data_IF_527758195118
#
_entry.id   IF_527758195118
#
_cell.length_a   1.000
_cell.length_b   1.000
_cell.length_c   1.000
_cell.angle_alpha   90.00
_cell.angle_beta   90.00
_cell.angle_gamma   90.00
#
_symmetry.space_group_name_H-M   'P 1'
#
loop_
_entity.id
_entity.type
_entity.pdbx_description
1 polymer ?
#
# COMPACT_ATOMS: atom_id res chain seq x y z
N UNK A 1 -7.30 2.13 4.12
CA UNK A 1 -6.93 3.54 4.43
C UNK A 1 -5.27 2.91 3.99
N UNK A 2 -4.30 3.67 3.94
CA UNK A 2 -2.76 3.63 4.74
C UNK A 2 -2.31 4.50 5.54
N UNK A 3 -1.99 3.70 6.60
CA UNK A 3 -1.34 4.29 7.56
C UNK A 3 0.18 3.96 6.67
N UNK A 4 0.57 5.39 6.78
CA UNK A 4 1.86 5.56 6.65
C UNK A 4 3.19 5.84 7.96
N UNK A 5 3.44 5.18 8.68
CA UNK A 5 4.52 4.98 10.14
C UNK A 5 5.83 5.59 9.56
N UNK A 6 5.96 6.47 10.32
CA UNK A 6 7.55 7.14 10.36
C UNK A 6 8.13 6.97 11.58
N UNK A 7 8.97 6.27 11.73
CA UNK A 7 9.58 5.94 12.69
C UNK A 7 11.25 6.93 13.21
N UNK A 8 11.61 7.82 14.10
CA UNK A 8 12.42 8.47 14.39
C UNK A 8 13.50 7.95 14.88
N UNK A 9 14.09 6.62 14.52
CA UNK A 9 14.92 6.40 14.76
C UNK A 9 16.48 6.42 13.62
N UNK A 10 17.88 6.60 14.14
CA UNK A 10 19.07 7.21 13.22
C UNK A 10 19.01 5.68 13.00
N UNK A 11 18.46 4.76 12.73
CA UNK A 11 19.37 3.01 11.98
C UNK A 11 17.71 3.09 10.57
N UNK A 12 17.94 4.04 9.38
CA UNK A 12 17.20 4.14 7.94
C UNK A 12 15.66 4.45 8.43
N UNK A 13 15.21 5.07 7.40
CA UNK A 13 13.71 5.46 7.19
C UNK A 13 12.96 4.07 6.83
N UNK A 14 12.47 3.05 8.32
CA UNK A 14 11.85 1.67 7.56
C UNK A 14 10.34 2.03 6.99
N UNK A 15 9.59 2.47 6.03
CA UNK A 15 8.16 2.63 5.86
C UNK A 15 7.44 1.73 5.45
N UNK A 16 7.40 1.12 6.82
CA UNK A 16 5.92 0.23 7.01
C UNK A 16 4.58 0.25 6.28
N UNK A 17 3.91 0.03 5.03
CA UNK A 17 3.06 -0.34 4.63
C UNK A 17 1.82 -1.00 5.35
N UNK A 18 0.87 -0.63 6.80
CA UNK A 18 0.28 -1.94 6.66
C UNK A 18 -1.40 -1.57 6.51
N UNK A 19 -1.40 -2.74 5.86
CA UNK A 19 -2.49 -2.73 4.84
C UNK A 19 -3.62 -3.57 5.53
N UNK A 20 -4.80 -2.52 6.43
CA UNK A 20 -6.00 -3.46 7.02
C UNK A 20 -6.98 -3.09 6.06
N UNK A 21 -6.83 -4.72 5.79
CA UNK A 21 -7.85 -4.91 4.69
C UNK A 21 -9.14 -6.28 5.52
N UNK A 22 -10.47 -5.78 5.86
CA UNK A 22 -11.36 -6.53 6.22
C UNK A 22 -12.50 -7.13 5.38
N UNK A 23 -12.76 -8.35 5.29
CA UNK A 23 -13.97 -8.74 5.04
C UNK A 23 -14.64 -9.75 6.03
N UNK A 24 -15.96 -9.78 5.92
CA UNK A 24 -16.82 -10.84 7.18
C UNK A 24 -15.90 -11.97 6.85
N UNK A 25 -15.76 -12.88 8.22
CA UNK A 25 -15.27 -14.09 8.49
C UNK A 25 -15.97 -15.05 7.42
N UNK A 26 -16.78 -15.05 7.24
CA UNK A 26 -17.68 -15.91 5.90
C UNK A 26 -17.08 -15.90 4.54
N UNK A 27 -16.65 -14.78 4.27
CA UNK A 27 -15.67 -14.89 3.02
C UNK A 27 -14.47 -15.53 3.31
N UNK A 28 -13.56 -15.24 4.15
CA UNK A 28 -12.46 -16.07 4.11
C UNK A 28 -11.42 -17.42 3.34
N UNK A 29 -12.88 -18.12 3.15
CA UNK A 29 -12.36 -19.80 2.57
C UNK A 29 -12.20 -19.52 0.71
N UNK A 30 -13.26 -18.26 0.75
CA UNK A 30 -13.52 -18.29 -0.97
C UNK A 30 -12.36 -17.52 -1.05
N UNK A 31 -11.55 -16.21 -0.29
CA UNK A 31 -10.56 -15.21 -0.78
C UNK A 31 -9.32 -16.12 -0.71
N UNK A 32 -9.06 -16.91 0.38
CA UNK A 32 -7.98 -18.05 0.45
C UNK A 32 -8.10 -19.10 -0.78
N UNK A 33 -9.09 -19.30 -1.86
CA UNK A 33 -8.74 -20.20 -2.70
C UNK A 33 -8.43 -19.39 -3.93
N UNK A 34 -9.16 -17.97 -3.86
CA UNK A 34 -8.99 -17.17 -5.00
C UNK A 34 -7.17 -16.92 -4.85
N UNK A 35 -6.94 -16.79 -4.27
CA UNK A 35 -5.44 -16.41 -3.78
C UNK A 35 -4.77 -17.50 -3.82
N UNK A 36 -4.95 -18.67 -3.96
CA UNK A 36 -4.05 -19.88 -4.13
C UNK A 36 -4.53 -20.00 -5.61
N UNK A 37 -5.08 -19.71 -6.46
CA UNK A 37 -5.55 -20.00 -7.64
C UNK A 37 -5.04 -19.05 -8.76
N UNK A 38 -5.09 -17.33 -8.02
CA UNK A 38 -3.91 -16.38 -8.44
C UNK A 38 -2.75 -17.27 -8.99
N UNK A 39 -2.24 -17.83 -7.76
CA UNK A 39 -0.40 -18.27 -7.41
C UNK A 39 -0.19 -19.55 -8.50
N UNK A 40 -1.29 -20.20 -8.33
CA UNK A 40 -1.45 -21.18 -9.40
C UNK A 40 -0.92 -21.36 -11.24
N UNK A 41 -1.91 -20.23 -10.99
CA UNK A 41 -2.13 -19.59 -12.12
C UNK A 41 -0.71 -18.72 -13.08
N UNK A 42 -0.40 -17.83 -11.83
CA UNK A 42 1.27 -17.07 -11.79
C UNK A 42 2.59 -18.05 -12.73
N UNK A 43 2.40 -18.98 -11.54
CA UNK A 43 3.51 -20.18 -11.59
C UNK A 43 3.40 -20.25 -12.65
N UNK A 44 2.47 -20.50 -14.11
CA UNK A 44 2.60 -21.18 -15.52
C UNK A 44 2.99 -19.86 -16.56
N UNK A 45 2.66 -18.63 -15.86
CA UNK A 45 2.60 -17.35 -16.50
C UNK A 45 4.42 -16.81 -17.12
N UNK A 46 4.49 -16.82 -18.48
CA UNK A 46 5.97 -16.53 -18.73
C UNK A 46 6.43 -14.78 -17.97
N UNK A 47 7.56 -14.40 -17.84
CA UNK A 47 7.74 -13.09 -17.67
C UNK A 47 7.19 -12.16 -19.13
N UNK A 48 6.67 -11.18 -18.47
CA UNK A 48 6.67 -10.44 -19.65
C UNK A 48 7.42 -9.15 -19.52
N UNK A 49 8.17 -9.20 -20.84
CA UNK A 49 9.13 -7.62 -21.38
C UNK A 49 8.27 -6.66 -22.09
N UNK A 50 8.64 -5.42 -21.60
CA UNK A 50 8.68 -4.16 -21.88
C UNK A 50 9.18 -3.17 -22.62
N UNK A 51 8.53 -2.29 -23.44
CA UNK A 51 9.23 -0.66 -23.78
C UNK A 51 9.08 -0.06 -22.81
N UNK A 52 9.84 1.02 -22.30
CA UNK A 52 10.03 1.94 -21.55
C UNK A 52 8.73 2.67 -21.21
N UNK A 53 8.52 2.98 -22.16
CA UNK A 53 6.90 3.36 -22.70
C UNK A 53 5.31 2.99 -21.86
N UNK A 54 5.69 1.72 -22.77
CA UNK A 54 4.67 0.33 -21.90
C UNK A 54 4.76 0.44 -20.80
N UNK A 55 5.97 0.31 -20.10
CA UNK A 55 6.10 0.42 -18.55
C UNK A 55 5.40 1.45 -17.70
N UNK A 56 6.12 2.81 -18.73
CA UNK A 56 4.92 4.02 -18.08
C UNK A 56 3.53 3.74 -18.01
N UNK A 57 3.04 4.13 -19.18
CA UNK A 57 1.69 3.65 -19.72
C UNK A 57 0.90 2.58 -18.76
N UNK A 58 1.44 1.59 -17.82
CA UNK A 58 1.21 0.55 -17.51
C UNK A 58 1.02 0.88 -16.23
N UNK A 59 2.05 2.28 -15.91
CA UNK A 59 2.37 2.20 -14.30
C UNK A 59 1.14 3.34 -14.24
N UNK A 60 1.09 4.45 -15.23
CA UNK A 60 -0.22 5.73 -15.01
C UNK A 60 -1.42 4.82 -14.83
N UNK A 61 -1.91 3.95 -16.19
CA UNK A 61 -3.29 3.41 -15.95
C UNK A 61 -3.38 2.80 -14.39
N UNK A 62 -2.30 1.70 -13.59
CA UNK A 62 -2.67 1.23 -12.39
C UNK A 62 -2.85 2.12 -11.17
N UNK A 63 -2.04 3.63 -11.04
CA UNK A 63 -1.95 4.05 -10.36
C UNK A 63 -2.49 5.74 -10.78
N UNK A 64 -4.21 6.33 -10.51
CA UNK A 64 -4.21 7.56 -11.27
C UNK A 64 -4.23 8.68 -10.42
N UNK A 65 -3.45 8.67 -9.74
CA UNK A 65 -3.02 9.58 -8.88
C UNK A 65 -1.61 9.80 -8.70
N UNK A 66 -0.86 9.15 -9.53
CA UNK A 66 0.74 9.54 -9.93
C UNK A 66 0.81 10.55 -11.04
N UNK A 67 1.92 11.71 -10.97
CA UNK A 67 2.09 12.20 -12.18
C UNK A 67 3.16 11.57 -12.86
N UNK A 68 3.29 12.09 -14.00
CA UNK A 68 4.27 11.39 -15.30
C UNK A 68 5.68 11.53 -14.46
N UNK A 69 6.09 12.41 -14.13
CA UNK A 69 7.47 12.53 -13.56
C UNK A 69 8.01 11.94 -12.55
N UNK A 70 6.46 11.62 -11.60
CA UNK A 70 7.21 10.58 -10.52
C UNK A 70 6.88 9.05 -10.93
N UNK A 71 5.93 8.91 -12.17
CA UNK A 71 6.32 7.21 -12.80
C UNK A 71 7.96 7.25 -13.63
N UNK A 72 8.41 7.95 -14.04
CA UNK A 72 9.76 8.18 -14.49
C UNK A 72 10.93 8.02 -13.20
N UNK A 73 10.71 8.56 -11.97
CA UNK A 73 11.69 8.45 -11.32
C UNK A 73 11.75 7.22 -10.38
N UNK A 74 10.38 6.74 -10.05
CA UNK A 74 10.22 5.03 -9.87
C UNK A 74 10.35 4.30 -10.90
N UNK A 75 10.66 4.49 -12.07
CA UNK A 75 10.89 3.40 -12.95
C UNK A 75 12.24 3.29 -12.92
N UNK A 76 12.88 4.14 -12.68
CA UNK A 76 14.82 4.20 -12.44
C UNK A 76 15.06 2.68 -11.70
N UNK A 77 14.60 2.77 -10.53
CA UNK A 77 14.67 1.34 -9.66
C UNK A 77 13.84 0.33 -9.83
N UNK A 78 12.61 0.29 -10.81
CA UNK A 78 11.90 0.05 -10.68
C UNK A 78 12.08 -0.90 -12.22
N UNK A 79 12.72 -0.98 -13.00
CA UNK A 79 12.89 -1.83 -14.11
C UNK A 79 14.43 -2.26 -13.96
N UNK A 80 14.34 -3.46 -14.62
CA UNK A 80 15.71 -4.12 -15.29
C UNK A 80 16.00 -3.99 -16.50
N UNK A 81 16.82 -3.37 -17.03
CA UNK A 81 17.49 -4.04 -18.87
C UNK A 81 17.69 -5.29 -18.59
N UNK A 82 16.94 -5.55 -20.22
CA UNK A 82 17.08 -6.89 -20.57
C UNK A 82 17.50 -7.12 -22.05
N UNK A 83 18.09 -7.80 -22.64
CA UNK A 83 18.27 -8.08 -24.45
C UNK A 83 17.51 -7.23 -24.98
N UNK A 84 16.52 -7.92 -24.77
CA UNK A 84 15.07 -7.48 -26.19
C UNK A 84 13.97 -6.16 -24.97
N UNK A 85 14.12 -5.91 -24.06
CA UNK A 85 13.19 -4.49 -23.39
C UNK A 85 13.47 -4.46 -21.77
N UNK A 86 12.57 -4.24 -20.89
CA UNK A 86 12.36 -3.96 -19.74
C UNK A 86 11.35 -4.63 -19.00
N UNK A 87 11.91 -5.45 -17.67
CA UNK A 87 11.16 -6.31 -16.80
C UNK A 87 10.73 -5.28 -15.74
N UNK A 88 9.99 -5.63 -14.73
CA UNK A 88 9.78 -4.88 -13.63
C UNK A 88 10.88 -5.93 -12.61
N UNK A 89 11.27 -5.29 -11.63
CA UNK A 89 12.30 -5.57 -10.88
C UNK A 89 11.73 -6.32 -9.15
N UNK A 90 10.24 -5.62 -9.58
CA UNK A 90 9.40 -6.04 -8.27
C UNK A 90 9.09 -7.63 -8.57
N UNK A 91 9.08 -8.23 -7.60
CA UNK A 91 7.88 -9.63 -7.61
C UNK A 91 6.35 -9.11 -7.68
N UNK A 92 5.73 -9.68 -8.63
CA UNK A 92 4.19 -9.70 -9.37
C UNK A 92 3.87 -10.29 -8.33
N UNK A 93 3.62 -11.44 -7.46
CA UNK A 93 2.84 -11.39 -6.52
C UNK A 93 2.84 -11.05 -5.26
N UNK A 94 3.18 -9.89 -5.20
CA UNK A 94 2.59 -9.16 -4.03
C UNK A 94 1.38 -8.44 -4.97
N UNK A 95 0.84 -8.28 -5.97
CA UNK A 95 -0.45 -7.99 -6.62
C UNK A 95 -1.73 -9.15 -6.21
N UNK A 96 -0.93 -10.75 -5.55
CA UNK A 96 -1.93 -11.57 -5.20
C UNK A 96 -3.13 -10.89 -4.15
N UNK A 97 -4.40 -11.55 -4.47
CA UNK A 97 -4.96 -11.60 -3.09
C UNK A 97 -4.40 -11.86 -1.62
N UNK A 98 -4.73 -10.78 -0.78
CA UNK A 98 -4.04 -11.16 0.68
C UNK A 98 -4.71 -12.49 1.57
N UNK A 99 -3.83 -13.69 1.62
CA UNK A 99 -4.96 -14.69 1.94
C UNK A 99 -4.37 -14.79 3.60
N UNK A 100 -3.32 -13.95 3.60
CA UNK A 100 -3.87 -13.74 5.66
C UNK A 100 -3.63 -12.07 5.85
N UNK A 101 -5.59 -11.98 6.38
CA UNK A 101 -5.92 -11.17 6.78
C UNK A 101 -6.02 -10.59 8.46
N UNK A 102 -5.68 -9.38 9.17
CA UNK A 102 -5.55 -9.03 10.33
C UNK A 102 -6.87 -8.74 10.91
N UNK A 103 -7.23 -9.51 11.99
CA UNK A 103 -8.54 -8.21 12.65
C UNK A 103 -8.01 -7.25 13.32
N UNK A 104 -9.52 -6.38 13.64
CA UNK A 104 -9.13 -5.12 13.95
C UNK A 104 -8.28 -5.09 15.44
N UNK A 105 -9.04 -5.75 16.18
CA UNK A 105 -8.39 -6.55 17.65
C UNK A 105 -7.07 -6.59 17.18
N UNK A 106 -6.69 -7.71 16.31
CA UNK A 106 -5.56 -8.12 15.85
C UNK A 106 -4.60 -6.64 15.52
N UNK A 107 -5.11 -5.80 14.67
CA UNK A 107 -3.92 -4.69 14.32
C UNK A 107 -3.85 -3.57 15.38
N UNK A 108 -5.01 -3.34 15.94
CA UNK A 108 -4.78 -2.75 17.54
C UNK A 108 -4.26 -3.23 18.27
N UNK A 109 -3.57 -4.76 18.62
CA UNK A 109 -2.48 -4.95 19.33
C UNK A 109 -1.44 -5.22 18.69
N UNK A 110 -1.14 -5.04 17.94
CA UNK A 110 0.11 -4.99 17.08
C UNK A 110 0.26 -3.33 17.07
N UNK A 111 -0.32 -2.62 17.38
CA UNK A 111 0.24 -0.99 17.21
C UNK A 111 0.01 -0.71 18.70
N UNK A 112 -0.07 -1.66 19.50
CA UNK A 112 -0.65 -0.95 21.10
C UNK A 112 1.01 -1.48 21.58
N UNK A 113 1.77 -2.69 20.96
CA UNK A 113 3.37 -2.68 21.42
C UNK A 113 4.47 -1.55 20.62
N UNK A 114 3.36 -0.57 20.04
CA UNK A 114 4.61 0.58 19.44
C UNK A 114 5.01 1.27 20.61
N UNK A 115 6.41 1.34 20.66
CA UNK A 115 6.61 2.44 22.39
C UNK A 115 7.75 3.64 21.19
N UNK A 116 7.94 3.85 20.49
CA UNK A 116 8.23 4.97 19.30
C UNK A 116 7.33 6.09 19.70
N UNK A 117 7.55 7.19 19.47
CA UNK A 117 6.75 8.23 19.26
C UNK A 117 6.47 7.70 17.86
N UNK A 118 5.12 8.55 17.34
CA UNK A 118 5.16 8.05 15.89
C UNK A 118 4.54 9.52 15.24
N UNK A 119 4.84 9.52 14.15
CA UNK A 119 3.95 10.72 13.62
C UNK A 119 3.05 10.03 12.02
N UNK A 120 1.98 10.30 12.20
CA UNK A 120 1.17 10.37 11.16
C UNK A 120 0.80 11.22 10.25
N UNK A 121 0.99 11.02 8.67
CA UNK A 121 0.79 11.63 8.04
C UNK A 121 -0.59 11.70 7.02
N UNK A 122 -1.40 12.50 7.10
CA UNK A 122 -2.60 11.82 6.54
C UNK A 122 -3.12 12.97 5.18
N UNK A 123 -2.78 12.40 3.85
CA UNK A 123 -3.14 13.22 2.82
C UNK A 123 -4.47 13.41 2.37
N UNK A 124 -5.03 14.75 2.55
CA UNK A 124 -6.12 14.99 2.55
C UNK A 124 -7.62 14.67 1.31
N UNK A 125 -6.89 14.34 0.48
CA UNK A 125 -7.62 13.56 -0.92
C UNK A 125 -6.98 12.31 -0.97
N UNK A 126 -6.11 11.46 -0.38
CA UNK A 126 -5.29 10.46 -0.32
C UNK A 126 -6.50 9.25 -0.03
N UNK A 127 -7.81 9.34 0.23
CA UNK A 127 -8.39 8.20 0.89
C UNK A 127 -9.81 7.83 0.25
N UNK A 128 -9.70 8.54 -1.02
CA UNK A 128 -11.26 8.51 -1.81
C UNK A 128 -11.42 7.02 -2.18
N UNK A 129 -10.72 5.91 -2.55
CA UNK A 129 -11.49 4.98 -2.59
C UNK A 129 -11.61 4.37 -1.72
N UNK A 130 -11.31 4.59 -0.05
CA UNK A 130 -11.19 3.45 1.05
C UNK A 130 -12.19 3.85 1.91
N UNK A 131 -12.65 5.47 1.77
CA UNK A 131 -13.75 5.67 2.72
C UNK A 131 -15.18 5.50 2.32
N UNK A 132 -15.59 5.25 1.42
CA UNK A 132 -16.98 5.23 1.01
C UNK A 132 -18.15 4.55 1.65
N UNK A 133 -17.42 2.82 2.25
CA UNK A 133 -18.16 2.28 2.90
C UNK A 133 -18.11 2.54 4.50
N UNK A 134 -19.38 2.96 4.67
CA UNK A 134 -19.52 3.15 6.50
C UNK A 134 -18.87 2.19 7.34
N UNK A 135 -18.34 0.60 7.04
CA UNK A 135 -17.80 0.14 8.01
C UNK A 135 -16.47 0.72 8.03
N UNK A 136 -15.78 1.24 6.96
CA UNK A 136 -14.20 1.84 6.75
C UNK A 136 -14.31 3.22 7.67
N UNK A 137 -15.45 3.65 7.38
CA UNK A 137 -15.69 4.45 7.82
C UNK A 137 -15.36 4.55 9.93
N UNK A 138 -15.95 3.81 10.17
CA UNK A 138 -15.95 3.49 11.58
C UNK A 138 -14.30 2.64 12.48
N UNK A 139 -14.06 1.92 11.19
CA UNK A 139 -12.68 1.72 11.17
C UNK A 139 -11.66 2.56 11.49
N UNK A 140 -11.49 3.51 10.72
CA UNK A 140 -10.72 4.38 10.29
C UNK A 140 -10.91 5.48 11.70
N UNK A 141 -12.25 5.75 11.93
CA UNK A 141 -12.27 6.76 13.40
C UNK A 141 -11.87 6.05 14.44
N UNK A 142 -11.83 4.68 14.88
CA UNK A 142 -11.61 3.72 16.04
C UNK A 142 -10.01 3.82 15.73
N UNK A 143 -9.07 3.84 14.94
CA UNK A 143 -7.85 3.43 14.42
C UNK A 143 -7.26 5.23 14.75
N UNK A 144 -7.49 6.00 14.46
CA UNK A 144 -7.05 7.67 14.49
C UNK A 144 -7.29 7.97 15.83
N UNK A 145 -8.36 7.29 16.40
CA UNK A 145 -8.96 7.29 17.98
C UNK A 145 -7.86 7.10 19.24
N UNK A 146 -7.29 6.06 18.55
CA UNK A 146 -6.35 4.62 18.60
C UNK A 146 -4.70 5.30 19.35
N UNK A 147 -4.55 6.13 18.06
CA UNK A 147 -3.82 6.63 18.05
C UNK A 147 -3.47 7.89 18.48
N UNK A 148 -4.43 8.84 18.29
CA UNK A 148 -4.64 9.97 19.68
C UNK A 148 -4.42 9.50 20.98
N UNK A 149 -5.32 8.52 21.41
CA UNK A 149 -4.90 8.13 22.61
C UNK A 149 -3.74 7.49 23.30
N UNK A 150 -2.70 7.61 22.63
CA UNK A 150 -1.44 7.20 22.96
C UNK A 150 -0.57 8.05 22.43
N UNK A 151 -1.01 9.12 22.48
CA UNK A 151 -0.09 10.90 22.27
C UNK A 151 0.76 10.49 21.16
N UNK A 152 0.09 9.72 19.82
CA UNK A 152 0.98 9.74 18.75
C UNK A 152 0.60 11.41 17.89
N UNK A 153 1.44 11.86 16.76
CA UNK A 153 1.20 12.81 16.26
C UNK A 153 0.22 12.61 15.09
N UNK A 154 -0.59 13.35 14.87
CA UNK A 154 -1.19 12.84 13.95
C UNK A 154 -1.36 14.66 13.29
N UNK A 155 -0.95 14.85 11.76
CA UNK A 155 -0.92 15.67 10.83
C UNK A 155 -1.51 15.72 9.71
N UNK A 156 -2.68 16.35 9.20
CA UNK A 156 -3.60 16.70 7.72
C UNK A 156 -2.46 17.35 6.61
N UNK A 157 -2.02 16.91 5.56
CA UNK A 157 -1.67 17.74 4.48
C UNK A 157 -2.57 17.35 3.11
N UNK A 158 -2.42 18.72 2.19
CA UNK A 158 -3.26 19.06 1.46
C UNK A 158 -2.31 17.64 0.10
N UNK A 159 -3.07 17.23 -0.72
CA UNK A 159 -2.68 16.59 -1.89
C UNK A 159 -3.21 14.93 -1.48
N UNK A 160 -3.16 14.22 -2.51
CA UNK A 160 -3.72 12.73 -2.65
C UNK A 160 -2.82 11.64 -1.68
N UNK A 161 -2.70 10.41 -2.58
CA UNK A 161 -1.95 9.01 -1.55
C UNK A 161 -0.56 9.25 -2.07
N UNK A 162 0.11 9.98 -3.09
CA UNK A 162 1.20 10.37 -3.26
C UNK A 162 1.58 11.62 -2.95
N UNK A 163 1.18 12.79 -1.99
CA UNK A 163 1.52 14.59 -2.46
C UNK A 163 2.51 14.05 -2.14
N UNK A 164 3.55 13.00 -1.25
CA UNK A 164 5.19 12.74 -0.42
C UNK A 164 6.01 12.78 -1.88
N UNK A 165 5.30 12.58 -2.98
CA UNK A 165 6.19 11.86 -4.06
C UNK A 165 6.35 13.74 -5.02
N UNK A 166 5.14 14.00 -4.91
CA UNK A 166 4.80 14.83 -6.43
C UNK A 166 5.46 16.21 -6.33
N UNK A 167 6.54 16.58 -5.33
CA UNK A 167 7.16 17.38 -4.81
C UNK A 167 9.06 17.28 -4.97
N UNK A 168 9.40 16.37 -4.88
CA UNK A 168 10.30 15.75 -5.19
C UNK A 168 11.12 16.29 -6.10
#
# INVERSE_FOLDING_TARGET
>A
MHICLFSNSRLRPAVTRVCVCFLGQTELPAVMRRGIEELLHYEKRKERIYTYEGAVERMLAANPGLSKESVHVLLERGLVQREDGFVFSRDLRVNFKNIVRFSLEQSLEMLSRVQASVLIVLARDGSERSLSEPSQNELTSTLLQFLRDRDHTVVTVPGDHHAHLKHA
#
